data_IF_144515920422
#
_entry.id   IF_144515920422
#
_cell.length_a   1.000
_cell.length_b   1.000
_cell.length_c   1.000
_cell.angle_alpha   90.00
_cell.angle_beta   90.00
_cell.angle_gamma   90.00
#
_symmetry.space_group_name_H-M   'P 1'
#
loop_
_entity.id
_entity.type
_entity.pdbx_description
1 polymer ?
#
# COMPACT_ATOMS: atom_id res chain seq x y z
N UNK A 1 16.51 21.22 17.57
CA UNK A 1 16.65 19.74 17.13
C UNK A 1 16.18 19.47 15.96
N UNK A 2 16.92 18.47 15.06
CA UNK A 2 16.07 17.57 13.61
C UNK A 2 14.82 16.99 14.16
N UNK A 3 13.38 16.80 14.29
CA UNK A 3 12.61 16.65 14.62
C UNK A 3 12.45 15.09 13.65
N UNK A 4 12.32 13.77 14.78
CA UNK A 4 12.01 12.32 13.63
C UNK A 4 11.32 12.47 12.25
N UNK A 5 10.35 13.26 12.23
CA UNK A 5 9.37 13.71 11.10
C UNK A 5 10.53 14.17 9.66
N UNK A 6 11.51 14.54 10.12
CA UNK A 6 12.57 14.79 8.96
C UNK A 6 13.08 13.45 8.49
N UNK A 7 13.78 12.94 9.13
CA UNK A 7 14.31 11.26 8.48
C UNK A 7 13.33 10.47 8.32
N UNK A 8 12.03 10.70 8.53
CA UNK A 8 11.15 9.95 7.48
C UNK A 8 10.83 10.56 6.77
N UNK A 9 10.73 11.91 6.22
CA UNK A 9 10.07 12.41 5.09
C UNK A 9 11.94 11.78 4.07
N UNK A 10 12.71 12.50 4.72
CA UNK A 10 14.23 11.70 3.44
C UNK A 10 13.90 10.34 3.67
N UNK A 11 13.18 9.38 4.19
CA UNK A 11 13.23 8.11 3.27
C UNK A 11 12.32 8.29 2.77
N UNK A 12 11.20 8.47 2.74
CA UNK A 12 10.35 8.79 1.99
C UNK A 12 10.58 9.64 0.59
N UNK A 13 11.35 10.69 0.32
CA UNK A 13 11.63 11.22 -0.84
C UNK A 13 12.87 10.36 -1.61
N UNK A 14 13.95 9.56 -0.71
CA UNK A 14 14.96 8.80 -1.33
C UNK A 14 14.23 7.35 -2.25
N UNK A 15 13.48 6.36 -1.74
CA UNK A 15 12.77 5.88 -2.76
C UNK A 15 11.79 6.05 -3.43
N UNK A 16 11.05 7.12 -3.77
CA UNK A 16 10.36 7.72 -4.62
C UNK A 16 11.00 7.93 -6.00
N UNK A 17 12.11 8.46 -5.71
CA UNK A 17 13.85 8.87 -6.25
C UNK A 17 14.23 7.66 -7.30
N UNK A 18 14.25 6.51 -6.17
CA UNK A 18 14.80 5.82 -7.15
C UNK A 18 13.91 4.44 -8.26
N UNK A 19 12.59 4.45 -7.45
CA UNK A 19 11.85 3.89 -8.28
C UNK A 19 11.32 4.30 -9.34
N UNK A 20 11.64 5.64 -10.21
CA UNK A 20 11.37 6.28 -11.01
C UNK A 20 12.76 6.35 -12.05
N UNK A 21 14.12 6.10 -11.59
CA UNK A 21 14.98 5.75 -12.16
C UNK A 21 15.55 4.71 -12.96
N UNK A 22 15.23 3.85 -11.78
CA UNK A 22 14.84 1.99 -12.72
C UNK A 22 14.21 1.74 -13.67
N UNK A 23 13.00 2.25 -14.02
CA UNK A 23 12.12 2.08 -14.85
C UNK A 23 12.51 2.52 -16.46
N UNK A 24 13.48 3.99 -16.00
CA UNK A 24 13.44 4.63 -17.01
C UNK A 24 15.39 4.32 -17.69
N UNK A 25 16.12 4.00 -17.16
CA UNK A 25 17.18 3.25 -17.46
C UNK A 25 16.76 2.00 -17.82
N UNK A 26 16.52 0.60 -17.70
CA UNK A 26 15.37 -0.36 -18.00
C UNK A 26 15.51 -0.17 -19.79
N UNK A 27 14.59 0.92 -19.81
CA UNK A 27 13.84 1.13 -20.60
C UNK A 27 15.09 1.73 -21.94
N UNK A 28 15.86 2.48 -21.28
CA UNK A 28 16.76 2.87 -22.16
C UNK A 28 18.17 1.97 -22.43
N UNK A 29 18.02 1.00 -21.53
CA UNK A 29 19.12 -0.15 -22.29
C UNK A 29 18.59 -1.20 -23.11
N UNK A 30 17.09 -1.00 -22.94
CA UNK A 30 16.55 -2.15 -23.80
C UNK A 30 16.49 -1.53 -25.38
N UNK A 31 17.11 0.01 -25.39
CA UNK A 31 16.82 0.86 -26.54
C UNK A 31 17.98 0.93 -27.38
N UNK A 32 19.18 0.31 -26.85
CA UNK A 32 20.36 0.06 -26.96
C UNK A 32 21.42 -0.93 -27.46
N UNK A 33 20.56 -2.40 -27.23
CA UNK A 33 21.32 -3.63 -27.33
C UNK A 33 20.13 -3.75 -29.08
N UNK A 34 20.78 -3.37 -30.12
CA UNK A 34 20.65 -4.16 -31.80
C UNK A 34 22.17 -5.05 -31.80
N UNK A 35 21.71 -6.27 -31.91
CA UNK A 35 22.38 -7.26 -32.44
C UNK A 35 23.32 -8.40 -31.04
N UNK A 36 22.59 -9.42 -30.88
CA UNK A 36 23.39 -10.77 -30.57
C UNK A 36 22.66 -12.11 -30.59
N UNK A 37 22.05 -12.36 -32.01
CA UNK A 37 21.52 -13.77 -32.72
C UNK A 37 22.30 -14.94 -31.48
N UNK A 38 21.36 -16.05 -31.76
CA UNK A 38 21.54 -16.75 -30.26
C UNK A 38 22.32 -18.30 -31.00
N UNK A 39 22.96 -18.62 -30.34
CA UNK A 39 23.84 -20.29 -30.27
C UNK A 39 23.74 -21.07 -28.96
N UNK A 40 22.24 -21.97 -29.05
CA UNK A 40 22.78 -23.04 -28.77
C UNK A 40 23.81 -23.76 -27.52
N UNK A 41 23.36 -23.69 -26.43
CA UNK A 41 22.91 -25.05 -25.78
C UNK A 41 22.68 -24.94 -24.28
N UNK A 42 21.91 -25.15 -23.40
CA UNK A 42 21.43 -25.35 -21.96
C UNK A 42 20.37 -25.61 -22.04
N UNK A 43 19.55 -26.92 -21.39
CA UNK A 43 18.09 -27.24 -20.87
C UNK A 43 17.32 -26.60 -20.17
N UNK A 44 15.83 -26.13 -20.62
CA UNK A 44 15.46 -25.01 -19.43
C UNK A 44 15.72 -25.55 -18.22
N UNK A 45 15.91 -24.64 -17.54
CA UNK A 45 16.19 -24.60 -15.92
C UNK A 45 14.66 -25.16 -15.50
N UNK A 46 14.59 -26.68 -15.01
CA UNK A 46 13.71 -27.12 -14.40
C UNK A 46 13.88 -26.65 -13.42
N UNK A 47 13.52 -25.74 -12.50
CA UNK A 47 13.21 -26.05 -10.68
C UNK A 47 13.42 -24.39 -10.13
N UNK A 48 12.45 -24.02 -10.16
CA UNK A 48 12.13 -23.03 -8.97
C UNK A 48 12.10 -21.57 -9.45
N UNK A 49 11.19 -20.57 -9.45
CA UNK A 49 10.95 -19.78 -9.29
C UNK A 49 12.12 -18.86 -8.13
N UNK A 50 13.14 -18.04 -8.44
CA UNK A 50 14.06 -17.34 -7.24
C UNK A 50 12.45 -17.35 -5.91
N UNK A 51 13.09 -17.15 -4.77
CA UNK A 51 12.22 -17.43 -3.54
C UNK A 51 12.25 -16.22 -3.37
N UNK A 52 10.77 -15.58 -3.41
CA UNK A 52 10.78 -14.05 -3.03
C UNK A 52 11.56 -13.28 -1.64
N UNK A 53 12.23 -12.00 -1.48
CA UNK A 53 12.90 -11.70 -0.39
C UNK A 53 11.55 -12.12 0.52
N UNK A 54 12.00 -12.24 1.95
CA UNK A 54 11.57 -11.73 3.08
C UNK A 54 11.42 -10.48 3.31
N UNK A 55 10.38 -9.94 3.10
CA UNK A 55 10.18 -8.81 3.39
C UNK A 55 9.66 -7.89 4.75
N UNK A 56 9.22 -8.72 5.59
CA UNK A 56 8.71 -8.81 7.19
C UNK A 56 10.57 -8.49 8.07
N UNK A 57 11.49 -9.22 7.07
CA UNK A 57 13.08 -9.18 8.60
C UNK A 57 13.45 -7.95 8.38
N UNK A 58 13.03 -6.73 7.47
CA UNK A 58 13.46 -5.21 7.60
C UNK A 58 12.34 -4.54 8.10
N UNK A 59 11.89 -4.87 9.19
CA UNK A 59 10.71 -4.04 9.93
C UNK A 59 10.34 -2.22 9.54
N UNK A 60 11.70 -1.87 9.12
CA UNK A 60 11.61 -0.49 8.45
C UNK A 60 10.78 -0.29 7.06
N UNK A 61 11.57 -1.03 6.51
CA UNK A 61 11.10 -0.90 4.93
C UNK A 61 10.11 -1.38 4.85
N UNK A 62 9.25 -2.55 5.45
CA UNK A 62 7.80 -3.56 5.41
C UNK A 62 6.99 -2.43 6.04
N UNK A 63 7.32 -1.78 7.59
CA UNK A 63 6.25 -0.24 7.81
C UNK A 63 5.74 0.07 6.74
N UNK A 64 6.99 0.74 5.56
CA UNK A 64 6.88 1.95 5.02
C UNK A 64 5.96 1.15 3.25
N UNK A 65 6.35 -0.27 3.54
CA UNK A 65 5.10 -0.96 2.40
C UNK A 65 3.81 -0.60 2.77
N UNK A 66 3.34 -1.54 4.26
CA UNK A 66 2.21 -1.26 4.77
C UNK A 66 1.61 0.19 4.77
N UNK A 67 2.54 1.05 5.26
CA UNK A 67 1.61 2.46 4.78
C UNK A 67 1.34 3.04 3.40
N UNK A 68 1.90 2.23 2.31
CA UNK A 68 1.58 2.54 0.93
C UNK A 68 0.64 2.03 0.74
N UNK A 69 0.46 0.79 1.01
CA UNK A 69 -0.53 -0.35 0.67
C UNK A 69 -2.39 0.56 1.72
N UNK A 70 -2.18 0.85 2.81
CA UNK A 70 -3.13 1.57 3.45
C UNK A 70 -3.57 2.89 2.64
N UNK A 71 -2.65 3.57 2.45
CA UNK A 71 -2.66 4.78 1.71
C UNK A 71 -3.15 4.71 0.40
N UNK A 72 -2.87 3.51 -0.42
CA UNK A 72 -3.59 3.46 -1.96
C UNK A 72 -5.31 3.42 -1.32
N UNK A 73 -5.79 2.94 -0.13
CA UNK A 73 -6.85 2.42 -0.49
C UNK A 73 -7.81 4.07 -0.26
N UNK A 74 -7.02 5.19 0.87
CA UNK A 74 -7.55 6.26 0.62
C UNK A 74 -7.68 7.17 -0.61
N UNK A 75 -6.79 6.26 -1.67
CA UNK A 75 -6.19 7.24 -3.19
C UNK A 75 -7.53 6.13 -3.64
N UNK A 76 -7.88 5.27 -3.84
CA UNK A 76 -9.00 4.58 -4.29
C UNK A 76 -10.43 5.56 -3.98
N UNK A 77 -10.90 5.28 -2.39
CA UNK A 77 -11.56 6.13 -1.89
C UNK A 77 -11.62 7.56 -2.68
N UNK A 78 -10.46 8.32 -2.84
CA UNK A 78 -11.09 9.56 -2.95
C UNK A 78 -11.49 9.92 -4.94
N UNK A 79 -11.31 8.76 -5.48
CA UNK A 79 -11.61 9.13 -6.83
C UNK A 79 -13.28 8.90 -7.17
N UNK A 80 -13.39 8.19 -6.07
CA UNK A 80 -15.60 8.30 -6.78
C UNK A 80 -15.80 7.17 -7.50
N UNK A 81 -14.96 6.49 -7.80
CA UNK A 81 -15.22 5.81 -9.30
C UNK A 81 -15.53 3.83 -8.30
N UNK A 82 -16.71 3.38 -9.24
CA UNK A 82 -17.32 1.98 -9.63
C UNK A 82 -16.01 1.36 -9.16
N UNK A 83 -15.10 1.32 -10.55
CA UNK A 83 -14.19 0.34 -10.43
C UNK A 83 -12.46 0.32 -9.31
N UNK A 84 -12.44 1.27 -8.49
CA UNK A 84 -11.77 1.66 -7.44
C UNK A 84 -12.21 0.83 -6.25
N UNK A 85 -13.96 1.11 -5.72
CA UNK A 85 -14.43 0.27 -4.83
C UNK A 85 -14.63 -1.05 -5.90
N UNK A 86 -14.56 -1.73 -6.60
CA UNK A 86 -14.38 -3.32 -7.04
C UNK A 86 -12.77 -3.47 -6.30
N UNK A 87 -11.90 -2.29 -6.58
CA UNK A 87 -10.31 -3.18 -6.30
C UNK A 87 -10.17 -2.84 -4.91
N UNK A 88 -11.11 -2.33 -3.88
CA UNK A 88 -11.28 -2.58 -2.16
C UNK A 88 -11.91 -3.33 -1.81
N UNK A 89 -13.09 -3.70 -2.93
CA UNK A 89 -13.59 -4.96 -2.57
C UNK A 89 -12.91 -6.28 -3.24
N UNK A 90 -11.96 -6.20 -3.55
CA UNK A 90 -10.65 -7.38 -3.68
C UNK A 90 -9.82 -7.62 -2.59
N UNK A 91 -9.50 -6.56 -2.14
CA UNK A 91 -8.95 -6.58 -0.96
C UNK A 91 -8.88 -7.35 -0.32
N UNK A 92 -8.27 -8.61 0.54
CA UNK A 92 -8.44 -9.47 1.64
C UNK A 92 -9.06 -8.79 2.45
N UNK A 93 -10.11 -9.23 2.77
CA UNK A 93 -11.07 -9.07 4.01
C UNK A 93 -10.41 -9.40 5.52
N UNK A 94 -10.40 -8.63 6.53
CA UNK A 94 -10.66 -9.09 7.90
C UNK A 94 -11.16 -9.78 8.36
N UNK A 95 -10.73 -11.59 8.70
CA UNK A 95 -11.97 -13.02 8.98
C UNK A 95 -12.39 -13.55 7.66
N UNK A 96 -13.07 -14.26 7.67
CA UNK A 96 -13.23 -14.94 6.63
C UNK A 96 -14.77 -14.33 5.56
N UNK A 97 -15.37 -13.35 5.91
CA UNK A 97 -16.21 -12.63 5.32
C UNK A 97 -15.64 -12.52 3.57
N UNK A 98 -16.79 -11.90 2.84
CA UNK A 98 -16.23 -11.46 1.61
C UNK A 98 -16.76 -10.03 1.91
N UNK A 99 -16.38 -9.17 1.00
CA UNK A 99 -16.63 -7.42 0.56
C UNK A 99 -16.99 -7.59 -0.60
N UNK A 100 -18.24 -6.73 -1.17
CA UNK A 100 -18.32 -6.07 -2.43
C UNK A 100 -18.25 -4.67 -2.39
N UNK A 101 -18.50 -4.40 -3.98
CA UNK A 101 -17.99 -2.95 -4.03
C UNK A 101 -19.63 -2.38 -3.13
N UNK A 102 -20.26 -2.74 -3.22
CA UNK A 102 -22.03 -2.08 -2.84
C UNK A 102 -20.94 -2.16 -1.13
N UNK A 103 -20.66 -2.83 -0.73
CA UNK A 103 -20.43 -2.74 1.21
C UNK A 103 -19.50 -1.63 1.21
N UNK A 104 -17.98 -1.31 0.40
CA UNK A 104 -17.68 -0.28 0.10
C UNK A 104 -18.26 0.92 -0.28
N UNK A 105 -18.86 0.92 -1.14
CA UNK A 105 -19.77 2.15 -1.55
C UNK A 105 -20.47 2.77 0.01
N UNK A 106 -21.22 1.47 0.33
CA UNK A 106 -22.45 1.82 1.55
C UNK A 106 -21.49 2.40 2.50
N UNK A 107 -20.33 2.02 3.25
CA UNK A 107 -19.63 2.48 4.33
C UNK A 107 -18.64 3.94 4.02
N UNK A 108 -18.54 4.38 2.28
CA UNK A 108 -17.62 5.50 2.12
C UNK A 108 -19.14 6.72 2.54
N UNK A 109 -20.30 6.20 1.84
CA UNK A 109 -21.40 7.40 1.58
C UNK A 109 -21.74 8.30 2.39
N UNK A 110 -21.65 8.08 3.93
CA UNK A 110 -22.17 9.00 4.84
C UNK A 110 -20.60 10.12 4.66
N UNK A 111 -19.61 9.44 4.60
CA UNK A 111 -18.48 10.88 4.57
C UNK A 111 -18.65 11.69 3.53
N UNK A 112 -19.19 11.61 2.26
CA UNK A 112 -19.60 12.12 0.79
C UNK A 112 -20.69 13.10 0.98
N UNK A 113 -21.87 12.54 2.27
CA UNK A 113 -22.77 13.44 2.54
C UNK A 113 -22.55 14.73 3.41
N UNK A 114 -20.99 14.59 3.96
CA UNK A 114 -20.56 15.57 4.88
C UNK A 114 -19.08 16.41 3.81
N UNK A 115 -18.63 15.69 3.17
CA UNK A 115 -17.45 16.53 2.97
C UNK A 115 -17.16 16.20 1.31
N UNK A 116 -17.13 17.10 0.32
CA UNK A 116 -16.70 17.20 -0.54
C UNK A 116 -15.57 16.51 -1.64
N UNK A 117 -14.38 16.30 -0.64
CA UNK A 117 -13.18 15.43 -1.26
C UNK A 117 -12.47 15.10 0.17
N UNK A 118 -11.77 14.19 -0.28
CA UNK A 118 -10.78 13.45 0.53
C UNK A 118 -9.75 13.95 -0.01
N UNK A 119 -8.62 14.48 0.57
CA UNK A 119 -7.40 14.39 0.77
C UNK A 119 -6.44 13.77 0.37
N UNK A 120 -5.11 13.49 -0.55
CA UNK A 120 -4.62 12.61 -0.75
C UNK A 120 -2.94 13.48 -1.19
N UNK A 121 -2.71 14.64 -0.34
CA UNK A 121 -1.69 15.23 -0.54
C UNK A 121 -0.52 14.31 0.88
N UNK A 122 0.33 15.68 0.91
CA UNK A 122 1.27 15.43 2.02
C UNK A 122 1.25 15.31 2.82
N UNK A 123 0.52 16.15 3.40
CA UNK A 123 -0.07 16.34 4.43
C UNK A 123 -1.15 15.37 5.69
N UNK A 124 -2.36 14.90 4.15
CA UNK A 124 -3.02 13.88 4.64
C UNK A 124 -2.33 12.12 4.79
N UNK A 125 -0.86 12.17 3.88
CA UNK A 125 0.19 11.16 3.94
C UNK A 125 0.53 11.15 5.34
N UNK A 126 0.99 12.54 6.14
CA UNK A 126 1.28 12.43 7.61
C UNK A 126 1.79 11.87 8.60
N UNK A 127 2.53 11.66 9.56
CA UNK A 127 2.95 10.31 10.49
C UNK A 127 1.30 10.61 11.38
N UNK A 128 0.83 11.66 11.51
CA UNK A 128 -0.23 11.85 12.51
C UNK A 128 -2.12 10.66 12.06
N UNK A 129 -1.75 10.94 11.21
CA UNK A 129 -3.16 9.90 10.03
C UNK A 129 -2.53 8.44 9.68
N UNK A 130 -1.66 7.97 10.27
CA UNK A 130 -1.62 6.37 10.43
C UNK A 130 -0.71 5.96 11.64
N UNK A 131 -1.57 4.67 12.01
CA UNK A 131 -1.14 4.12 13.13
C UNK A 131 -1.38 2.85 12.95
N UNK A 132 0.51 1.86 13.16
CA UNK A 132 0.62 0.68 13.01
C UNK A 132 1.29 -0.34 14.34
N UNK A 133 0.36 -1.08 14.71
CA UNK A 133 0.49 -1.85 16.03
C UNK A 133 1.39 -3.27 15.65
N UNK A 134 2.53 -3.24 16.11
CA UNK A 134 3.73 -4.01 15.79
C UNK A 134 3.78 -4.70 16.72
N UNK A 135 2.74 -4.31 17.69
CA UNK A 135 3.95 -5.85 18.79
C UNK A 135 3.00 -7.09 19.07
N UNK A 136 2.12 -7.46 18.11
CA UNK A 136 1.76 -8.82 17.87
C UNK A 136 3.09 -9.73 16.92
N UNK A 137 2.65 -10.81 17.27
CA UNK A 137 3.52 -12.02 16.41
C UNK A 137 3.18 -12.39 14.99
N UNK A 138 1.92 -12.26 14.59
CA UNK A 138 1.27 -12.71 13.44
C UNK A 138 0.20 -11.20 12.82
N UNK A 139 -0.05 -11.05 13.51
CA UNK A 139 -0.88 -9.58 13.07
C UNK A 139 -1.42 -8.58 13.16
N UNK A 140 -0.62 -7.90 12.64
CA UNK A 140 -1.08 -6.17 12.82
C UNK A 140 -2.22 -5.45 12.64
N UNK A 141 -2.61 -4.71 13.80
CA UNK A 141 -3.74 -3.96 13.40
C UNK A 141 -3.11 -2.63 12.73
N UNK A 142 -3.60 -2.31 11.79
CA UNK A 142 -3.37 -0.84 11.03
C UNK A 142 -4.48 0.06 10.77
N UNK A 143 -4.22 1.38 11.53
CA UNK A 143 -5.10 2.47 10.58
C UNK A 143 -4.65 3.62 10.05
N UNK A 144 -5.69 3.79 9.20
CA UNK A 144 -5.53 5.35 8.39
C UNK A 144 -6.36 5.95 8.57
N UNK A 145 -6.13 6.93 9.22
CA UNK A 145 -7.53 8.45 8.99
C UNK A 145 -7.24 8.90 7.86
N UNK A 146 -8.95 9.34 7.62
CA UNK A 146 -8.85 10.29 6.00
C UNK A 146 -9.17 11.67 6.64
N UNK A 147 -8.12 12.46 5.69
CA UNK A 147 -8.25 13.71 5.86
C UNK A 147 -9.40 14.19 5.54
N UNK A 148 -9.84 15.31 6.08
CA UNK A 148 -11.01 16.10 6.24
C UNK A 148 -10.52 17.42 5.53
N UNK A 149 -11.61 18.27 4.90
CA UNK A 149 -11.22 19.83 4.68
C UNK A 149 -11.39 20.61 5.92
N UNK A 150 -12.20 20.15 6.96
CA UNK A 150 -12.68 20.64 8.18
C UNK A 150 -11.56 20.52 9.34
N UNK A 151 -10.78 19.72 8.68
CA UNK A 151 -9.94 19.01 9.87
C UNK A 151 -10.08 18.54 11.40
N UNK A 152 -11.76 17.66 11.20
CA UNK A 152 -11.97 16.93 12.34
C UNK A 152 -11.34 15.73 12.62
N UNK A 153 -10.96 14.71 11.41
CA UNK A 153 -10.07 13.84 11.77
C UNK A 153 -10.56 12.40 11.61
N UNK A 154 -12.09 12.37 11.71
CA UNK A 154 -13.01 11.47 12.30
C UNK A 154 -13.40 10.39 11.42
N UNK A 155 -12.99 10.36 10.34
CA UNK A 155 -13.05 8.89 9.37
C UNK A 155 -11.78 8.05 9.55
N UNK A 156 -11.59 6.54 9.69
CA UNK A 156 -11.04 5.90 9.44
C UNK A 156 -11.10 4.56 8.31
N UNK A 157 -10.11 4.04 7.86
CA UNK A 157 -9.52 2.81 7.50
C UNK A 157 -8.81 1.81 7.99
N UNK A 158 -9.70 0.57 8.86
CA UNK A 158 -8.95 0.15 10.02
C UNK A 158 -8.68 -1.60 8.75
N UNK A 159 -7.39 -1.76 9.60
CA UNK A 159 -6.77 -3.19 8.69
C UNK A 159 -6.23 -3.94 9.46
N UNK A 160 -5.52 -5.09 9.39
CA UNK A 160 -4.45 -5.92 9.72
C UNK A 160 -3.63 -6.61 8.57
N UNK A 161 -2.39 -6.39 8.89
CA UNK A 161 -1.13 -7.00 8.04
C UNK A 161 -0.83 -8.65 8.58
N UNK A 162 -1.08 -9.05 7.35
CA UNK A 162 -0.92 -10.36 7.49
C UNK A 162 0.44 -10.87 7.07
N UNK A 163 1.44 -10.90 7.85
CA UNK A 163 2.71 -11.60 8.13
C UNK A 163 3.45 -13.02 7.33
N UNK A 164 2.37 -13.60 7.07
CA UNK A 164 2.58 -14.63 6.74
C UNK A 164 2.29 -14.93 5.19
N UNK A 165 1.28 -14.09 4.79
CA UNK A 165 1.39 -13.56 3.29
C UNK A 165 1.94 -13.03 2.63
N UNK A 166 2.78 -11.76 3.77
CA UNK A 166 3.45 -10.94 3.50
C UNK A 166 4.74 -11.41 3.42
N UNK A 167 4.95 -12.68 3.60
CA UNK A 167 6.14 -13.23 3.78
C UNK A 167 6.26 -14.19 2.45
N UNK A 168 5.40 -14.26 1.84
CA UNK A 168 4.84 -15.72 0.64
C UNK A 168 5.24 -14.77 -0.64
N UNK A 169 4.49 -13.66 -0.45
CA UNK A 169 4.21 -12.78 -1.70
C UNK A 169 5.44 -11.48 -2.00
N UNK A 170 6.36 -11.75 -0.77
CA UNK A 170 7.19 -10.59 -1.19
C UNK A 170 7.00 -9.04 -0.78
N UNK A 171 5.61 -8.92 -0.65
CA UNK A 171 5.06 -7.20 -0.15
C UNK A 171 4.20 -7.67 0.81
N UNK A 172 3.73 -6.29 1.48
CA UNK A 172 2.89 -5.97 2.24
C UNK A 172 1.49 -6.78 1.51
N UNK A 173 0.84 -7.19 2.76
CA UNK A 173 -0.52 -7.89 2.23
C UNK A 173 -1.43 -7.28 3.28
N UNK A 174 -2.06 -6.81 3.24
CA UNK A 174 -3.15 -6.03 4.75
C UNK A 174 -4.48 -6.06 4.36
N UNK A 175 -5.14 -7.43 4.98
CA UNK A 175 -6.51 -7.13 5.46
C UNK A 175 -7.02 -5.99 5.13
N UNK A 176 -8.06 -5.47 4.77
CA UNK A 176 -8.91 -4.40 5.05
C UNK A 176 -10.13 -5.39 6.02
N UNK A 177 -10.23 -4.27 6.89
CA UNK A 177 -11.34 -4.65 7.93
C UNK A 177 -12.72 -3.72 7.93
N UNK A 178 -12.41 -2.08 8.17
CA UNK A 178 -14.07 -1.30 8.54
C UNK A 178 -13.02 0.27 7.60
N UNK A 179 -14.41 0.80 7.19
CA UNK A 179 -14.67 2.07 6.83
C UNK A 179 -15.30 2.38 7.39
N UNK A 180 -14.95 3.32 8.51
CA UNK A 180 -16.12 3.84 9.52
C UNK A 180 -15.58 5.65 10.24
N UNK A 181 -16.17 6.23 10.95
CA UNK A 181 -16.52 7.34 11.67
C UNK A 181 -16.12 6.81 13.22
N UNK A 182 -15.39 7.41 13.39
CA UNK A 182 -15.00 7.28 15.52
C UNK A 182 -15.99 7.62 16.37
#
# INVERSE_FOLDING_TARGET
SKTEALYDLEAWLGETVRQVDSSLLDEWEKLRSPEDEPDVQGGPPTGSEPERPDVTRNGRAFRVMVRNEVFRWVQLLAHRRLDDHEALADVPTVGDGRRTADDVTDAIAPYWEEHGVIPTDTHARGGGFFVLDDSGADRWPVRQTIADPEEHHEWVLEGEVDLAASREEGRAVVRLGAIRRL
#
